data_IF_718739736133
#
_entry.id   IF_718739736133
#
_cell.length_a   1.000
_cell.length_b   1.000
_cell.length_c   1.000
_cell.angle_alpha   90.00
_cell.angle_beta   90.00
_cell.angle_gamma   90.00
#
_symmetry.space_group_name_H-M   'P 1'
#
loop_
_entity.id
_entity.type
_entity.pdbx_description
1 polymer ?
#
# COMPACT_ATOMS: atom_id res chain seq x y z
N UNK A 1 -21.75 8.06 12.68
CA UNK A 1 -20.72 8.23 11.03
C UNK A 1 -20.63 9.28 11.01
N UNK A 2 -19.71 9.29 10.91
CA UNK A 2 -18.28 10.33 10.90
C UNK A 2 -18.26 10.81 9.35
N UNK A 3 -18.53 12.23 8.84
CA UNK A 3 -18.66 12.57 7.53
C UNK A 3 -17.43 12.29 6.68
N UNK A 4 -17.35 11.99 5.30
CA UNK A 4 -16.34 11.57 4.99
C UNK A 4 -15.46 12.99 4.37
N UNK A 5 -13.79 12.87 4.37
CA UNK A 5 -13.45 14.34 3.56
C UNK A 5 -14.06 15.13 2.32
N UNK A 6 -14.70 14.63 1.61
CA UNK A 6 -15.31 15.54 0.45
C UNK A 6 -16.47 15.42 1.07
N UNK A 7 -17.12 15.40 1.99
CA UNK A 7 -18.56 15.92 2.62
C UNK A 7 -18.29 17.04 3.35
N UNK A 8 -17.16 17.03 4.18
CA UNK A 8 -16.82 17.96 5.16
C UNK A 8 -16.31 19.50 4.63
N UNK A 9 -15.49 19.06 3.35
CA UNK A 9 -14.90 20.14 2.54
C UNK A 9 -16.44 20.64 1.54
N UNK A 10 -16.95 20.04 1.40
CA UNK A 10 -18.43 20.83 0.50
C UNK A 10 -19.16 21.08 1.47
N UNK A 11 -19.52 20.86 2.85
CA UNK A 11 -20.21 21.46 3.98
C UNK A 11 -19.27 22.86 4.22
N UNK A 12 -18.03 22.85 4.07
CA UNK A 12 -17.27 24.47 4.40
C UNK A 12 -17.49 25.54 3.07
N UNK A 13 -17.37 24.39 2.27
CA UNK A 13 -17.51 25.38 0.73
C UNK A 13 -19.41 25.84 0.85
N UNK A 14 -19.94 24.92 1.23
CA UNK A 14 -21.47 25.85 1.65
C UNK A 14 -21.77 26.48 2.54
N UNK A 15 -20.16 26.69 3.61
CA UNK A 15 -20.62 27.94 4.69
C UNK A 15 -19.81 29.05 3.67
N UNK A 16 -18.97 29.05 3.00
CA UNK A 16 -18.15 30.28 2.55
C UNK A 16 -16.83 30.50 3.47
N UNK A 17 -16.33 29.05 3.72
CA UNK A 17 -15.03 29.05 5.04
C UNK A 17 -14.10 28.41 3.66
N UNK A 18 -13.07 29.08 4.16
CA UNK A 18 -11.25 28.89 3.08
C UNK A 18 -11.00 27.66 3.90
N UNK A 19 -10.53 26.72 3.44
CA UNK A 19 -9.92 25.41 3.69
C UNK A 19 -8.51 25.19 2.94
N UNK A 20 -8.23 26.10 2.48
CA UNK A 20 -7.28 25.60 1.32
C UNK A 20 -5.67 25.45 1.86
N UNK A 21 -5.88 25.95 3.30
CA UNK A 21 -4.31 25.01 4.01
C UNK A 21 -4.85 23.59 5.13
N UNK A 22 -6.14 23.19 4.61
CA UNK A 22 -6.23 22.27 5.74
C UNK A 22 -6.33 21.04 4.51
N UNK A 23 -5.53 20.23 4.92
CA UNK A 23 -5.20 18.90 4.46
C UNK A 23 -5.49 17.86 5.01
N UNK A 24 -5.81 17.90 6.19
CA UNK A 24 -6.23 16.87 7.27
C UNK A 24 -7.94 16.33 7.59
N UNK A 25 -8.38 15.67 7.72
CA UNK A 25 -9.80 15.07 8.39
C UNK A 25 -10.21 15.73 9.50
N UNK A 26 -9.24 15.57 10.39
CA UNK A 26 -9.36 16.60 12.06
C UNK A 26 -9.58 18.16 11.57
N UNK A 27 -8.50 18.68 10.93
CA UNK A 27 -8.66 20.28 10.77
C UNK A 27 -9.54 20.50 10.21
N UNK A 28 -10.18 19.62 9.14
CA UNK A 28 -11.64 20.06 8.18
C UNK A 28 -12.85 19.74 9.09
N UNK A 29 -12.85 19.59 10.19
CA UNK A 29 -13.92 18.91 11.38
C UNK A 29 -13.58 20.05 12.28
N UNK A 30 -12.45 20.68 12.82
CA UNK A 30 -12.41 21.27 13.75
C UNK A 30 -12.77 22.73 13.15
N UNK A 31 -12.64 23.54 11.84
CA UNK A 31 -12.87 24.08 10.77
C UNK A 31 -14.29 24.22 10.79
N UNK A 32 -14.79 22.97 10.28
CA UNK A 32 -16.38 23.10 10.32
C UNK A 32 -17.40 23.46 11.68
N UNK A 33 -16.35 22.79 13.14
CA UNK A 33 -17.24 22.91 14.25
C UNK A 33 -17.07 24.47 14.87
N UNK A 34 -16.12 25.18 14.22
CA UNK A 34 -15.66 26.50 14.76
C UNK A 34 -17.13 27.70 13.71
N UNK A 35 -17.34 27.23 12.41
CA UNK A 35 -18.04 27.83 11.38
C UNK A 35 -19.11 27.45 12.33
N UNK A 36 -19.52 26.92 12.99
CA UNK A 36 -21.12 26.56 13.04
C UNK A 36 -21.24 26.81 14.83
N UNK A 37 -20.05 27.18 15.40
CA UNK A 37 -20.07 27.78 16.69
C UNK A 37 -20.28 29.47 16.20
N UNK A 38 -19.59 30.08 15.14
CA UNK A 38 -19.67 31.24 14.82
C UNK A 38 -21.21 31.65 14.30
N UNK A 39 -21.65 30.93 13.42
CA UNK A 39 -23.35 30.42 12.97
C UNK A 39 -24.42 30.92 14.28
N UNK A 40 -24.06 29.90 15.30
CA UNK A 40 -24.57 30.30 16.61
C UNK A 40 -24.21 31.53 17.00
N UNK A 41 -23.47 31.70 17.23
CA UNK A 41 -23.29 32.74 18.25
C UNK A 41 -23.77 34.46 17.66
N UNK A 42 -23.53 34.47 16.15
CA UNK A 42 -24.15 35.22 15.36
C UNK A 42 -25.74 35.58 15.18
N UNK A 43 -26.67 33.85 15.53
CA UNK A 43 -27.65 34.00 15.65
C UNK A 43 -28.69 34.58 16.73
N UNK A 44 -27.53 35.27 18.27
CA UNK A 44 -28.00 35.54 19.11
C UNK A 44 -28.35 36.78 19.25
N UNK A 45 -29.51 36.77 20.09
CA UNK A 45 -30.22 38.40 19.82
C UNK A 45 -28.89 39.33 20.92
N UNK A 46 -29.01 40.62 20.57
CA UNK A 46 -28.07 41.79 20.76
C UNK A 46 -27.83 42.07 22.57
N UNK A 47 -29.24 41.37 23.09
CA UNK A 47 -29.26 41.42 24.60
C UNK A 47 -28.54 40.65 25.76
N UNK A 48 -28.10 39.95 24.91
CA UNK A 48 -27.23 38.38 25.51
C UNK A 48 -25.79 38.75 25.44
N UNK A 49 -25.07 39.82 24.65
CA UNK A 49 -23.87 39.72 24.32
C UNK A 49 -22.96 40.66 25.45
N UNK A 50 -23.58 41.35 26.15
CA UNK A 50 -23.23 42.42 27.10
C UNK A 50 -22.81 41.43 28.65
N UNK A 51 -23.55 39.91 28.94
CA UNK A 51 -22.81 39.44 30.18
C UNK A 51 -22.11 38.66 29.96
N UNK A 52 -20.75 38.00 29.01
CA UNK A 52 -19.60 37.04 29.04
C UNK A 52 -18.57 38.00 28.65
N UNK A 53 -18.34 39.07 28.94
CA UNK A 53 -17.11 39.86 29.11
C UNK A 53 -16.02 39.12 30.23
N UNK A 54 -16.04 38.24 30.91
CA UNK A 54 -14.95 37.85 32.07
C UNK A 54 -13.88 36.86 32.13
N UNK A 55 -13.01 37.33 31.24
CA UNK A 55 -11.66 36.46 31.53
C UNK A 55 -10.93 35.71 32.75
N UNK A 56 -10.90 34.46 32.33
CA UNK A 56 -9.53 33.81 33.53
C UNK A 56 -8.35 33.41 32.55
N UNK A 57 -7.44 34.70 33.25
CA UNK A 57 -5.87 34.10 32.55
C UNK A 57 -5.58 33.15 33.45
N UNK A 58 -4.88 31.88 32.68
CA UNK A 58 -3.83 30.76 33.00
C UNK A 58 -3.77 29.73 31.93
N UNK A 59 -2.25 29.35 31.89
CA UNK A 59 -1.30 29.16 32.32
C UNK A 59 -0.24 28.94 31.18
N UNK A 60 0.83 29.01 31.53
CA UNK A 60 1.93 28.75 30.67
C UNK A 60 2.98 27.87 30.88
N UNK A 61 2.92 26.47 30.18
CA UNK A 61 4.50 25.65 30.20
C UNK A 61 4.02 25.08 29.13
N UNK A 62 5.04 24.01 28.00
CA UNK A 62 6.42 24.46 28.77
C UNK A 62 6.84 23.50 28.07
N UNK A 63 8.03 23.41 27.01
CA UNK A 63 9.06 22.96 25.59
C UNK A 63 9.74 21.44 26.10
N UNK A 64 9.83 20.36 25.51
CA UNK A 64 10.93 19.53 25.86
C UNK A 64 10.83 18.66 24.63
N UNK A 65 11.56 18.43 23.85
CA UNK A 65 11.88 17.61 22.88
C UNK A 65 13.36 16.81 23.31
N UNK A 66 12.82 15.26 22.76
CA UNK A 66 14.48 14.60 22.72
C UNK A 66 13.96 13.59 22.04
N UNK A 67 14.70 13.00 21.04
CA UNK A 67 14.82 11.38 20.62
C UNK A 67 16.45 11.63 20.23
N UNK A 68 16.81 10.73 19.54
CA UNK A 68 17.30 9.13 19.94
C UNK A 68 18.35 8.76 20.22
N UNK A 69 18.78 7.16 20.31
CA UNK A 69 19.55 6.43 19.94
C UNK A 69 19.09 5.18 19.83
N UNK A 70 19.94 4.26 18.78
CA UNK A 70 19.90 2.82 18.52
C UNK A 70 21.44 2.82 17.78
N UNK A 71 22.27 1.62 18.49
CA UNK A 71 23.35 1.25 17.62
C UNK A 71 23.02 0.94 16.56
N UNK A 72 24.05 0.55 15.80
CA UNK A 72 24.41 -0.57 14.37
C UNK A 72 25.46 -1.67 15.04
N UNK A 73 24.82 -3.05 14.77
CA UNK A 73 25.79 -4.61 15.21
C UNK A 73 26.02 -4.54 13.21
N UNK A 74 27.50 -4.94 13.43
CA UNK A 74 28.15 -5.17 12.63
C UNK A 74 27.91 -6.95 12.70
N UNK A 75 27.88 -7.35 10.88
CA UNK A 75 28.39 -8.49 10.96
C UNK A 75 28.63 -8.32 9.57
N UNK A 76 29.90 -9.26 9.46
CA UNK A 76 30.87 -9.95 8.38
C UNK A 76 30.35 -11.05 7.37
N UNK A 77 30.07 -10.79 6.47
CA UNK A 77 30.28 -12.39 5.45
C UNK A 77 30.55 -12.11 4.51
N UNK A 78 31.38 -11.85 3.25
CA UNK A 78 32.32 -13.33 3.15
C UNK A 78 31.82 -14.12 2.09
N UNK A 79 32.28 -13.83 0.99
CA UNK A 79 33.09 -14.87 -0.10
C UNK A 79 33.14 -13.99 -1.35
N UNK A 80 34.67 -15.00 -1.79
CA UNK A 80 35.20 -14.79 -2.77
C UNK A 80 34.35 -15.68 -4.51
N UNK A 81 34.97 -15.02 -5.54
CA UNK A 81 35.07 -15.75 -6.60
C UNK A 81 35.35 -14.93 -7.97
N UNK A 82 36.61 -15.21 -8.15
CA UNK A 82 37.02 -14.74 -9.46
C UNK A 82 37.40 -16.32 -9.80
N UNK A 83 37.68 -16.74 -11.46
CA UNK A 83 38.17 -15.55 -12.81
C UNK A 83 37.59 -16.12 -13.74
N UNK A 84 37.80 -15.42 -15.07
CA UNK A 84 37.58 -15.88 -16.23
C UNK A 84 38.24 -15.14 -17.51
N UNK A 85 38.75 -15.43 -17.47
CA UNK A 85 40.07 -15.72 -19.36
C UNK A 85 39.95 -14.71 -20.10
N UNK A 86 40.62 -14.07 -20.64
CA UNK A 86 40.92 -13.19 -21.33
C UNK A 86 40.50 -13.63 -22.93
N UNK A 87 40.21 -13.27 -23.79
CA UNK A 87 39.22 -13.52 -25.55
C UNK A 87 40.22 -12.24 -26.28
N UNK A 88 41.03 -13.13 -27.32
CA UNK A 88 41.51 -12.92 -28.29
C UNK A 88 41.69 -11.64 -29.10
N UNK A 89 42.62 -10.82 -29.46
CA UNK A 89 42.99 -9.58 -30.16
C UNK A 89 42.59 -9.66 -31.79
N UNK A 90 41.88 -8.77 -32.14
CA UNK A 90 41.76 -9.36 -34.04
C UNK A 90 43.41 -8.36 -34.86
N UNK A 91 43.48 -8.88 -35.79
CA UNK A 91 44.49 -8.51 -36.55
C UNK A 91 44.14 -6.97 -37.30
N UNK A 92 45.24 -6.11 -37.60
CA UNK A 92 45.68 -4.89 -37.59
C UNK A 92 44.89 -5.01 -39.73
N UNK A 93 43.60 -4.30 -39.61
CA UNK A 93 43.15 -3.75 -41.12
C UNK A 93 44.91 -2.67 -41.85
N UNK A 94 44.81 -2.64 -42.80
CA UNK A 94 45.49 -2.05 -44.32
C UNK A 94 44.97 -0.98 -43.94
N UNK A 95 46.29 0.03 -44.27
CA UNK A 95 45.74 1.66 -43.97
C UNK A 95 45.33 1.62 -45.93
N UNK A 96 43.94 2.49 -45.51
CA UNK A 96 43.84 2.90 -46.88
C UNK A 96 44.47 4.84 -46.61
N UNK A 97 44.79 5.07 -48.21
CA UNK A 97 45.53 5.95 -47.75
C UNK A 97 44.66 7.20 -48.18
N UNK A 98 44.34 8.19 -46.74
CA UNK A 98 43.45 9.11 -46.66
C UNK A 98 43.78 10.52 -47.01
N UNK A 99 42.90 10.61 -47.86
CA UNK A 99 43.27 12.10 -48.83
C UNK A 99 44.17 12.94 -47.50
N UNK A 100 44.11 14.33 -47.90
CA UNK A 100 44.71 15.33 -46.73
C UNK A 100 43.87 15.84 -46.27
N UNK A 101 43.73 15.76 -44.75
CA UNK A 101 42.81 16.39 -44.19
C UNK A 101 43.05 17.73 -43.95
N UNK A 102 42.21 18.62 -44.38
CA UNK A 102 42.38 20.13 -44.44
C UNK A 102 42.55 20.49 -42.52
N UNK A 103 44.37 21.06 -42.71
CA UNK A 103 44.42 21.35 -41.01
C UNK A 103 43.51 22.53 -40.88
N UNK A 104 42.77 23.28 -40.31
CA UNK A 104 41.94 24.49 -39.96
C UNK A 104 42.82 25.74 -39.32
N UNK A 105 43.72 24.76 -38.64
CA UNK A 105 45.03 25.45 -37.92
C UNK A 105 46.23 26.08 -38.86
N UNK A 106 46.23 26.11 -39.73
CA UNK A 106 47.95 26.11 -40.70
C UNK A 106 46.68 27.09 -41.28
N UNK A 107 45.88 27.82 -41.53
CA UNK A 107 45.53 28.85 -42.37
C UNK A 107 45.26 29.96 -40.96
N UNK A 108 45.42 29.90 -40.14
CA UNK A 108 45.03 31.43 -38.91
C UNK A 108 46.43 31.47 -38.87
N UNK A 109 46.22 33.29 -38.48
CA UNK A 109 47.05 33.84 -37.99
C UNK A 109 48.13 33.59 -36.64
N UNK A 110 48.59 34.06 -36.35
CA UNK A 110 49.33 34.34 -34.65
C UNK A 110 48.63 34.84 -33.87
N UNK A 111 47.61 35.79 -34.36
CA UNK A 111 46.58 36.80 -33.67
C UNK A 111 44.96 35.33 -33.76
N UNK A 112 44.99 35.14 -34.37
CA UNK A 112 43.55 34.53 -34.44
C UNK A 112 44.10 33.01 -33.73
N UNK A 113 44.98 32.12 -33.88
CA UNK A 113 45.67 31.08 -32.83
C UNK A 113 45.85 31.84 -31.22
N UNK A 114 45.57 32.61 -30.86
CA UNK A 114 46.01 33.22 -29.61
C UNK A 114 44.59 33.42 -28.70
N UNK A 115 43.81 34.48 -29.80
CA UNK A 115 42.65 34.59 -29.44
C UNK A 115 41.43 33.54 -29.72
N UNK A 116 42.10 32.29 -30.11
CA UNK A 116 41.39 30.76 -30.23
C UNK A 116 41.74 30.29 -28.49
N UNK A 117 42.59 30.47 -28.56
CA UNK A 117 43.29 29.45 -26.75
C UNK A 117 42.67 30.55 -26.15
N UNK A 118 42.69 31.88 -25.90
CA UNK A 118 42.35 32.68 -24.66
C UNK A 118 40.96 32.43 -25.13
N UNK A 119 40.01 32.17 -25.71
CA UNK A 119 38.46 31.98 -25.97
C UNK A 119 38.27 31.05 -24.99
N UNK A 120 39.28 29.57 -25.03
CA UNK A 120 39.26 28.48 -24.59
C UNK A 120 40.34 28.44 -22.85
N UNK A 121 40.13 29.71 -22.51
CA UNK A 121 41.40 29.69 -21.38
C UNK A 121 42.43 28.85 -21.28
N UNK A 122 42.95 28.64 -22.07
CA UNK A 122 44.45 27.68 -22.44
C UNK A 122 45.43 28.68 -22.34
N UNK A 123 46.24 28.43 -21.41
CA UNK A 123 47.57 29.32 -21.12
C UNK A 123 48.57 28.94 -22.34
N UNK A 124 49.30 29.57 -22.87
CA UNK A 124 49.88 29.79 -24.26
C UNK A 124 51.38 30.87 -23.95
N UNK A 125 52.27 30.96 -22.57
CA UNK A 125 52.82 31.69 -22.45
C UNK A 125 54.19 31.13 -22.84
N UNK A 126 54.30 29.89 -22.76
CA UNK A 126 55.03 29.02 -23.20
C UNK A 126 55.70 28.70 -24.72
N UNK A 127 54.60 29.31 -25.31
CA UNK A 127 54.47 29.01 -26.61
C UNK A 127 55.17 30.45 -27.53
N UNK A 128 56.22 30.34 -27.65
CA UNK A 128 57.12 31.48 -28.93
C UNK A 128 57.13 31.10 -30.03
N UNK A 129 56.66 30.31 -30.56
CA UNK A 129 56.46 29.67 -32.44
C UNK A 129 55.37 29.62 -32.71
N UNK A 130 54.93 29.80 -34.18
CA UNK A 130 53.36 29.70 -34.72
C UNK A 130 52.97 28.11 -34.17
N UNK A 131 54.12 27.54 -34.65
CA UNK A 131 54.29 25.44 -34.85
C UNK A 131 53.56 25.49 -33.20
N UNK A 132 53.83 26.00 -32.26
CA UNK A 132 53.98 25.49 -30.98
C UNK A 132 52.08 25.97 -30.67
N UNK A 133 51.92 27.22 -30.66
CA UNK A 133 50.75 27.53 -30.71
C UNK A 133 49.12 26.43 -31.73
N UNK A 134 50.30 26.17 -33.06
CA UNK A 134 48.92 25.54 -33.89
C UNK A 134 49.10 24.20 -32.84
N UNK A 135 50.21 23.76 -32.80
CA UNK A 135 49.91 21.91 -31.80
C UNK A 135 49.32 22.16 -30.77
N UNK A 136 49.67 23.17 -29.70
CA UNK A 136 48.39 23.50 -28.32
C UNK A 136 47.46 23.61 -28.85
N UNK A 137 46.58 24.57 -30.06
CA UNK A 137 45.25 24.32 -30.67
C UNK A 137 44.98 23.14 -31.03
N UNK A 138 45.74 22.24 -31.58
CA UNK A 138 45.20 20.87 -32.18
C UNK A 138 45.29 20.20 -30.81
N UNK A 139 45.77 20.25 -30.45
CA UNK A 139 45.64 19.06 -28.78
C UNK A 139 44.61 19.67 -27.99
N UNK A 140 44.33 20.78 -27.91
CA UNK A 140 43.01 21.43 -27.19
C UNK A 140 41.89 20.48 -27.85
N UNK A 141 42.12 20.62 -29.40
CA UNK A 141 40.81 20.24 -30.03
C UNK A 141 40.72 18.84 -30.32
N UNK A 142 41.63 18.17 -29.77
CA UNK A 142 41.88 16.49 -29.62
C UNK A 142 41.66 16.15 -28.43
N UNK A 143 41.59 17.08 -27.62
CA UNK A 143 41.61 17.20 -26.05
C UNK A 143 40.48 17.45 -25.18
N UNK A 144 39.48 18.52 -25.75
CA UNK A 144 38.50 18.86 -26.29
C UNK A 144 37.70 17.06 -26.24
N UNK A 145 37.09 16.77 -24.89
CA UNK A 145 36.25 15.47 -25.65
C UNK A 145 35.48 16.10 -26.42
N UNK A 146 34.94 15.47 -27.67
CA UNK A 146 34.36 15.68 -28.73
C UNK A 146 33.52 16.49 -28.46
N UNK A 147 33.39 17.91 -28.31
CA UNK A 147 33.00 19.09 -27.33
C UNK A 147 31.07 18.67 -27.73
N UNK A 148 30.29 18.31 -27.08
CA UNK A 148 28.69 18.56 -27.58
C UNK A 148 28.09 17.73 -28.10
N UNK A 149 28.50 16.09 -28.66
CA UNK A 149 27.93 14.81 -28.29
C UNK A 149 27.61 15.05 -26.65
N UNK A 150 27.18 15.34 -26.10
CA UNK A 150 26.59 15.04 -25.23
C UNK A 150 25.72 13.83 -25.92
N UNK A 151 25.39 12.73 -25.68
CA UNK A 151 25.36 11.60 -25.84
C UNK A 151 23.65 11.89 -25.83
N UNK A 152 23.47 11.79 -26.94
CA UNK A 152 22.04 12.27 -27.69
C UNK A 152 21.33 10.98 -26.53
N UNK A 153 20.54 11.60 -25.22
CA UNK A 153 19.61 11.03 -24.70
C UNK A 153 18.90 9.94 -25.45
N UNK A 154 19.05 8.64 -24.67
CA UNK A 154 18.48 7.55 -26.03
C UNK A 154 16.74 7.89 -25.59
N UNK A 155 16.02 8.15 -26.36
CA UNK A 155 14.93 7.93 -26.77
C UNK A 155 13.94 7.16 -25.58
N UNK A 156 12.88 7.99 -24.75
CA UNK A 156 12.82 7.09 -23.81
C UNK A 156 13.12 6.64 -22.68
N UNK A 157 14.48 7.57 -21.94
CA UNK A 157 15.27 7.31 -20.93
C UNK A 157 14.36 8.29 -19.97
N UNK A 158 15.14 8.20 -18.50
CA UNK A 158 14.42 8.87 -17.21
C UNK A 158 15.93 9.94 -17.21
N UNK A 159 15.93 11.67 -16.56
CA UNK A 159 16.67 12.32 -17.36
C UNK A 159 15.80 13.53 -15.52
N UNK A 160 17.37 14.16 -15.57
CA UNK A 160 17.18 15.12 -14.13
C UNK A 160 17.34 16.30 -14.79
N UNK A 161 16.34 17.27 -14.16
CA UNK A 161 16.93 18.52 -14.99
C UNK A 161 17.91 19.53 -13.88
N UNK A 162 18.84 19.78 -14.58
CA UNK A 162 19.96 20.38 -13.61
C UNK A 162 19.83 21.43 -12.52
N UNK A 163 18.82 22.35 -13.02
CA UNK A 163 17.68 23.99 -12.49
C UNK A 163 17.52 23.15 -11.53
N UNK A 164 16.40 22.56 -11.17
CA UNK A 164 15.77 22.41 -10.33
C UNK A 164 15.88 20.32 -9.56
N UNK A 165 16.68 20.05 -10.21
CA UNK A 165 16.56 18.49 -9.98
C UNK A 165 15.25 17.50 -10.05
N UNK A 166 13.95 18.01 -10.94
CA UNK A 166 12.91 17.57 -10.95
C UNK A 166 13.47 16.35 -11.94
N UNK A 167 12.70 15.15 -11.88
CA UNK A 167 12.76 14.10 -13.01
C UNK A 167 11.41 13.84 -13.84
N UNK A 168 12.41 13.27 -15.36
CA UNK A 168 11.60 13.61 -16.12
C UNK A 168 11.80 12.19 -17.05
N UNK A 169 10.82 12.06 -17.89
CA UNK A 169 10.81 11.19 -18.34
C UNK A 169 10.63 11.87 -20.19
N UNK A 170 11.75 11.37 -20.87
CA UNK A 170 12.39 12.19 -22.38
C UNK A 170 11.73 11.03 -23.47
N UNK A 171 11.06 11.76 -24.09
CA UNK A 171 10.89 11.97 -25.36
C UNK A 171 11.30 12.60 -26.44
N UNK A 172 12.01 12.45 -27.78
CA UNK A 172 12.66 12.81 -28.51
C UNK A 172 13.44 13.90 -28.39
N UNK A 173 14.33 13.66 -29.02
CA UNK A 173 15.73 15.11 -28.98
C UNK A 173 16.06 15.28 -30.04
N UNK A 174 15.67 16.78 -30.28
CA UNK A 174 15.86 17.12 -31.47
C UNK A 174 17.07 18.34 -31.50
N UNK A 175 18.25 18.05 -32.19
CA UNK A 175 18.99 18.95 -32.37
C UNK A 175 19.67 19.71 -30.87
N UNK A 176 19.37 19.69 -29.80
CA UNK A 176 19.96 20.29 -28.78
C UNK A 176 18.73 20.58 -28.01
N UNK A 177 17.24 20.08 -28.22
CA UNK A 177 15.79 20.08 -27.39
C UNK A 177 15.67 18.62 -27.07
N UNK A 178 14.97 18.69 -25.95
CA UNK A 178 14.11 17.04 -25.63
C UNK A 178 12.69 17.60 -25.15
N UNK A 179 11.81 16.93 -25.26
CA UNK A 179 10.34 16.67 -24.33
C UNK A 179 10.29 16.38 -23.40
N UNK A 180 10.35 17.06 -22.43
CA UNK A 180 10.46 16.33 -21.22
C UNK A 180 8.59 16.15 -20.76
N UNK A 181 8.07 14.85 -20.02
CA UNK A 181 6.83 14.70 -19.32
C UNK A 181 6.92 14.80 -17.97
N UNK A 182 6.53 15.04 -17.36
CA UNK A 182 6.70 15.04 -15.86
C UNK A 182 5.19 14.37 -15.14
N UNK A 183 5.56 13.78 -14.08
CA UNK A 183 4.87 13.05 -13.07
C UNK A 183 3.52 13.70 -12.68
N UNK A 184 3.48 15.59 -12.82
CA UNK A 184 2.46 15.94 -12.84
C UNK A 184 1.49 15.62 -13.78
N UNK A 185 1.81 15.22 -14.73
CA UNK A 185 1.40 15.46 -16.24
C UNK A 185 1.42 16.40 -17.44
N UNK A 186 2.20 17.48 -17.08
CA UNK A 186 2.41 18.30 -17.99
C UNK A 186 3.45 18.04 -18.41
N UNK A 187 3.87 18.87 -20.18
CA UNK A 187 4.66 18.62 -20.62
C UNK A 187 5.77 19.97 -20.88
N UNK A 188 7.03 19.54 -21.18
CA UNK A 188 7.72 20.95 -21.47
C UNK A 188 8.98 20.69 -22.11
N UNK A 189 9.54 21.63 -23.42
CA UNK A 189 10.67 21.20 -24.22
C UNK A 189 12.20 22.16 -23.31
N UNK A 190 12.91 21.14 -23.10
CA UNK A 190 13.98 20.92 -22.23
C UNK A 190 15.13 21.04 -23.43
N UNK A 191 16.25 22.17 -23.19
CA UNK A 191 17.38 21.82 -23.58
C UNK A 191 18.21 21.04 -23.19
N UNK A 192 18.48 20.01 -24.14
CA UNK A 192 19.32 18.33 -23.33
C UNK A 192 20.44 18.94 -22.90
N UNK A 193 21.29 20.59 -22.61
CA UNK A 193 22.43 20.61 -22.06
C UNK A 193 21.88 20.74 -19.98
N UNK A 194 20.61 20.51 -20.03
CA UNK A 194 19.96 20.91 -18.86
C UNK A 194 19.81 19.96 -18.26
N UNK A 195 19.88 18.39 -18.92
CA UNK A 195 19.38 17.50 -18.34
C UNK A 195 20.66 16.25 -18.32
N UNK A 196 20.18 15.59 -16.94
CA UNK A 196 21.27 14.63 -16.40
C UNK A 196 20.56 13.61 -16.57
N UNK A 197 21.44 12.47 -17.27
CA UNK A 197 20.72 11.19 -17.84
C UNK A 197 20.38 10.82 -16.05
N UNK A 198 19.44 9.51 -15.92
CA UNK A 198 19.30 8.53 -15.03
C UNK A 198 18.70 7.37 -15.12
N UNK A 199 19.65 6.52 -14.58
CA UNK A 199 19.84 5.07 -14.86
C UNK A 199 18.36 4.91 -14.22
N UNK A 200 17.63 3.68 -15.02
CA UNK A 200 16.22 3.23 -15.05
C UNK A 200 16.36 2.25 -13.37
N UNK A 201 17.97 1.99 -12.91
CA UNK A 201 18.02 1.31 -11.49
C UNK A 201 17.82 2.27 -10.43
N UNK A 202 18.33 3.53 -10.70
CA UNK A 202 18.67 4.76 -10.10
C UNK A 202 17.18 5.25 -9.69
N UNK A 203 15.85 5.65 -10.20
CA UNK A 203 15.43 6.29 -10.58
C UNK A 203 14.19 5.56 -9.47
N UNK A 204 13.95 6.49 -7.94
CA UNK A 204 13.57 6.33 -6.77
C UNK A 204 11.77 5.56 -6.94
N UNK A 205 11.72 4.91 -5.99
CA UNK A 205 10.33 4.57 -6.30
C UNK A 205 10.00 3.51 -4.94
N UNK A 206 8.38 3.04 -4.68
CA UNK A 206 7.98 2.07 -3.77
C UNK A 206 8.71 0.95 -3.92
N UNK A 207 9.07 0.61 -2.40
CA UNK A 207 9.65 -1.41 -2.67
C UNK A 207 9.00 -1.96 -3.07
N UNK A 208 8.96 -2.32 -4.36
CA UNK A 208 8.59 -3.67 -4.36
C UNK A 208 8.48 -5.33 -4.02
N UNK A 209 7.36 -5.46 -3.69
CA UNK A 209 7.14 -7.18 -2.89
C UNK A 209 8.05 -7.83 -3.67
N UNK A 210 9.36 -8.85 -2.83
CA UNK A 210 10.01 -9.78 -3.65
C UNK A 210 8.75 -10.99 -3.57
N UNK A 211 8.52 -11.44 -4.73
CA UNK A 211 8.07 -12.42 -4.94
C UNK A 211 6.74 -12.37 -6.14
N UNK A 212 5.65 -13.53 -6.06
CA UNK A 212 4.66 -13.74 -6.71
C UNK A 212 3.32 -12.90 -6.70
N UNK A 213 2.90 -12.64 -7.61
CA UNK A 213 1.59 -11.35 -7.28
C UNK A 213 0.70 -12.82 -6.13
N UNK A 214 0.32 -14.28 -6.18
CA UNK A 214 -0.26 -14.80 -5.07
C UNK A 214 0.18 -14.13 -3.58
N UNK A 215 1.72 -14.61 -3.45
CA UNK A 215 2.37 -14.02 -2.05
C UNK A 215 2.43 -12.46 -1.27
N UNK A 216 2.36 -11.72 -2.80
CA UNK A 216 2.56 -10.62 -2.69
C UNK A 216 0.58 -10.52 -1.79
N UNK A 217 -0.06 -11.14 -2.47
CA UNK A 217 -2.07 -10.56 -2.46
C UNK A 217 -1.78 -11.15 -0.63
N UNK A 218 -1.62 -12.24 -0.19
CA UNK A 218 -1.71 -13.32 0.54
C UNK A 218 -0.98 -12.49 1.66
N UNK A 219 0.12 -11.61 1.62
CA UNK A 219 0.41 -10.67 2.38
C UNK A 219 0.36 -9.19 2.62
N UNK A 220 -0.80 -8.85 1.84
CA UNK A 220 -1.71 -7.71 1.93
C UNK A 220 -2.87 -8.23 2.43
N UNK A 221 -2.88 -8.97 2.24
CA UNK A 221 -4.60 -10.14 3.44
C UNK A 221 -3.88 -10.06 4.42
N UNK A 222 -3.02 -10.38 5.02
CA UNK A 222 -2.01 -10.90 6.09
C UNK A 222 -2.63 -9.46 7.29
N UNK A 223 -1.75 -8.50 6.34
CA UNK A 223 -1.33 -7.17 7.08
C UNK A 223 -2.41 -6.37 7.17
N UNK A 224 -3.82 -6.48 6.42
CA UNK A 224 -5.05 -5.98 6.34
C UNK A 224 -4.79 -4.60 5.61
N UNK A 225 -3.77 -4.26 4.50
CA UNK A 225 -3.89 -3.40 3.75
C UNK A 225 -4.00 -3.71 2.19
N UNK A 226 -3.52 -2.20 1.48
CA UNK A 226 -4.26 -2.46 -0.51
C UNK A 226 -2.99 -2.99 -0.72
N UNK A 227 -3.25 -4.27 -1.42
CA UNK A 227 -2.51 -4.46 -2.63
C UNK A 227 -2.42 -3.62 -4.03
N UNK A 228 -1.39 -3.13 -4.15
CA UNK A 228 -1.05 -2.11 -5.84
C UNK A 228 -0.26 -2.84 -6.78
N UNK A 229 -0.86 -3.28 -7.38
CA UNK A 229 -0.36 -4.23 -8.49
C UNK A 229 0.33 -3.21 -9.77
N UNK A 230 1.44 -2.60 -10.19
CA UNK A 230 1.83 -2.84 -11.42
C UNK A 230 2.43 -3.58 -12.24
N UNK A 231 1.02 -4.14 -13.36
CA UNK A 231 1.19 -4.92 -14.36
C UNK A 231 2.08 -4.21 -15.61
N UNK A 232 3.28 -4.83 -15.86
CA UNK A 232 4.31 -4.67 -17.19
C UNK A 232 4.14 -5.69 -18.68
N UNK A 233 3.89 -4.91 -19.67
CA UNK A 233 4.45 -5.28 -20.67
C UNK A 233 5.34 -6.81 -20.75
N UNK A 234 4.85 -7.02 -21.52
CA UNK A 234 5.77 -8.32 -21.61
C UNK A 234 7.23 -8.16 -22.89
N UNK A 235 6.93 -7.27 -23.74
CA UNK A 235 7.98 -7.13 -24.29
C UNK A 235 9.52 -6.96 -23.95
N UNK A 236 10.59 -6.52 -24.23
CA UNK A 236 11.74 -6.23 -23.69
C UNK A 236 12.04 -4.69 -24.01
N UNK A 237 11.18 -4.53 -24.57
CA UNK A 237 10.97 -2.95 -25.01
C UNK A 237 9.56 -2.11 -23.96
N UNK A 238 9.71 -2.51 -23.14
CA UNK A 238 8.35 -2.07 -22.25
C UNK A 238 8.96 -0.85 -21.45
N UNK A 239 10.18 -0.92 -21.25
CA UNK A 239 10.64 0.58 -21.32
C UNK A 239 10.89 1.28 -22.18
N UNK A 240 10.62 1.37 -23.52
CA UNK A 240 10.44 2.19 -24.88
C UNK A 240 8.82 1.95 -24.67
N UNK A 241 8.01 1.73 -24.54
CA UNK A 241 6.34 1.98 -23.99
C UNK A 241 6.34 3.58 -23.74
N UNK A 242 6.26 4.35 -24.02
CA UNK A 242 5.71 5.70 -23.20
C UNK A 242 4.95 5.53 -22.01
N UNK A 243 3.50 4.90 -22.31
CA UNK A 243 3.06 4.53 -20.74
C UNK A 243 3.73 4.11 -20.01
N UNK A 244 4.58 3.04 -19.99
CA UNK A 244 5.31 2.56 -19.11
C UNK A 244 6.38 3.10 -18.62
N UNK A 245 6.89 4.22 -19.00
CA UNK A 245 8.08 5.15 -18.80
C UNK A 245 7.18 6.01 -17.80
N UNK A 246 5.78 6.64 -17.84
CA UNK A 246 4.77 7.45 -17.02
C UNK A 246 4.64 7.12 -15.80
N UNK A 247 4.32 5.60 -15.86
CA UNK A 247 3.68 5.38 -15.02
C UNK A 247 4.89 5.53 -14.08
N UNK A 248 5.87 4.68 -14.61
CA UNK A 248 7.36 4.20 -13.66
C UNK A 248 7.93 5.88 -13.08
N UNK A 249 7.64 7.01 -13.86
CA UNK A 249 7.86 8.12 -13.58
C UNK A 249 6.88 8.94 -12.35
N UNK A 250 5.46 8.65 -12.72
CA UNK A 250 4.80 8.61 -11.48
C UNK A 250 4.83 7.55 -10.10
N UNK A 251 5.27 6.37 -10.12
CA UNK A 251 5.55 5.76 -9.26
C UNK A 251 7.23 6.24 -8.50
N UNK A 252 7.79 7.54 -9.36
CA UNK A 252 8.88 7.84 -8.57
C UNK A 252 8.82 9.14 -7.56
N UNK A 253 7.43 9.51 -7.95
CA UNK A 253 7.18 10.41 -6.92
C UNK A 253 7.53 10.42 -5.60
N UNK A 254 8.18 11.38 -4.81
CA UNK A 254 8.54 10.51 -3.32
C UNK A 254 6.84 10.94 -2.83
N UNK A 255 5.81 11.50 -3.28
CA UNK A 255 4.56 11.48 -2.45
C UNK A 255 3.81 10.11 -2.66
N UNK A 256 3.95 9.58 -3.93
CA UNK A 256 3.31 8.26 -4.33
C UNK A 256 4.14 7.22 -3.78
N UNK A 257 5.43 7.09 -3.67
CA UNK A 257 6.19 6.31 -3.25
C UNK A 257 5.96 5.92 -1.83
N UNK A 258 6.00 7.30 -0.78
CA UNK A 258 5.70 7.25 0.52
C UNK A 258 4.38 6.94 1.08
N UNK A 259 3.39 7.60 0.44
CA UNK A 259 1.82 6.75 0.47
C UNK A 259 1.58 5.76 -0.12
N UNK A 260 2.46 4.71 -0.43
CA UNK A 260 1.96 3.53 -0.89
C UNK A 260 2.79 2.47 -0.49
N UNK A 261 4.52 3.08 0.41
CA UNK A 261 5.31 2.45 1.46
C UNK A 261 4.64 2.10 2.66
N UNK A 262 3.07 3.20 2.69
CA UNK A 262 2.90 3.12 4.34
C UNK A 262 1.81 2.40 4.01
N UNK A 263 1.15 2.11 3.58
CA UNK A 263 -0.46 2.40 3.16
C UNK A 263 -0.58 0.98 2.92
N UNK A 264 0.61 0.48 1.89
CA UNK A 264 0.05 -0.85 0.89
C UNK A 264 1.15 -1.99 0.60
N UNK A 265 0.85 -3.06 -0.29
CA UNK A 265 1.95 -4.32 -0.11
C UNK A 265 1.48 -3.82 -1.77
N UNK A 266 3.16 -3.24 -2.27
CA UNK A 266 3.14 -2.72 -3.66
C UNK A 266 4.41 -3.96 -4.61
N UNK A 267 3.23 -4.43 -5.25
CA UNK A 267 3.83 -5.45 -6.37
C UNK A 267 4.03 -5.09 -7.42
N UNK A 268 5.17 -5.58 -8.27
CA UNK A 268 5.66 -5.07 -9.71
C UNK A 268 5.80 -5.99 -10.71
N UNK A 269 5.70 -6.74 -11.38
CA UNK A 269 5.69 -8.01 -12.50
C UNK A 269 5.22 -7.86 -13.74
N UNK A 270 5.23 -8.79 -14.57
CA UNK A 270 4.79 -8.76 -15.69
C UNK A 270 3.74 -9.56 -16.17
N UNK A 271 3.09 -8.90 -17.35
CA UNK A 271 1.38 -9.87 -17.54
C UNK A 271 1.64 -11.42 -17.35
N UNK A 272 2.98 -11.45 -18.01
CA UNK A 272 3.15 -13.26 -18.09
C UNK A 272 3.38 -14.09 -16.47
N UNK A 273 3.66 -13.30 -15.79
CA UNK A 273 3.72 -13.87 -14.00
C UNK A 273 2.45 -13.72 -13.61
N UNK A 274 1.05 -13.25 -13.98
CA UNK A 274 -0.30 -13.37 -13.83
C UNK A 274 -0.98 -14.83 -14.67
N UNK A 275 -1.83 -14.94 -13.95
CA UNK A 275 -3.24 -16.00 -14.06
C UNK A 275 -3.81 -15.38 -14.82
N UNK A 276 -4.67 -15.71 -15.97
CA UNK A 276 -5.19 -15.30 -17.17
C UNK A 276 -6.22 -14.14 -16.58
N UNK A 277 -6.84 -14.86 -15.20
CA UNK A 277 -8.03 -13.84 -15.07
C UNK A 277 -7.77 -13.12 -14.17
N UNK A 278 -6.50 -12.96 -13.61
CA UNK A 278 -6.20 -11.96 -13.05
C UNK A 278 -5.45 -11.10 -13.74
N UNK A 279 -4.76 -11.27 -14.71
CA UNK A 279 -4.81 -10.21 -15.86
C UNK A 279 -5.50 -9.80 -16.64
N UNK A 280 -6.81 -10.28 -16.48
CA UNK A 280 -7.99 -9.45 -17.14
C UNK A 280 -8.61 -8.39 -16.23
N UNK A 281 -8.39 -8.81 -14.85
CA UNK A 281 -8.86 -8.09 -13.47
C UNK A 281 -8.18 -7.16 -13.66
N UNK A 282 -6.87 -7.02 -13.28
CA UNK A 282 -6.00 -5.90 -13.31
C UNK A 282 -5.25 -5.06 -14.29
N UNK A 283 -5.65 -5.43 -15.50
CA UNK A 283 -5.18 -4.69 -16.47
C UNK A 283 -6.08 -4.93 -17.98
N UNK A 284 -7.42 -4.39 -17.45
CA UNK A 284 -9.09 -4.74 -18.50
C UNK A 284 -8.53 -4.08 -19.98
N UNK A 285 -7.71 -2.95 -19.61
CA UNK A 285 -7.25 -2.18 -20.74
C UNK A 285 -6.11 -2.24 -21.40
N UNK A 286 -5.31 -3.38 -21.32
CA UNK A 286 -4.24 -3.97 -21.59
C UNK A 286 -2.81 -3.47 -20.44
N UNK A 287 -1.85 -3.50 -20.69
CA UNK A 287 -0.54 -3.05 -20.50
C UNK A 287 0.01 -2.30 -20.74
N UNK A 288 0.93 -1.86 -19.90
CA UNK A 288 1.37 -1.25 -18.62
C UNK A 288 -0.38 -1.18 -18.24
N UNK A 289 -0.62 -1.20 -17.03
CA UNK A 289 -1.30 -0.54 -15.90
C UNK A 289 -1.14 -0.65 -14.47
N UNK A 290 -1.62 -0.28 -13.58
CA UNK A 290 -1.60 -0.02 -12.17
C UNK A 290 -2.80 -0.40 -11.58
N UNK A 291 -3.01 -1.16 -10.49
CA UNK A 291 -4.40 -1.30 -9.91
C UNK A 291 -4.04 -1.14 -8.54
N UNK A 292 -5.32 -1.03 -7.87
CA UNK A 292 -5.28 -0.59 -6.58
C UNK A 292 -6.78 -2.13 -6.22
N UNK A 293 -5.48 -3.01 -5.44
CA UNK A 293 -7.02 -4.13 -5.06
C UNK A 293 -6.99 -4.40 -3.40
N UNK A 294 -8.35 -4.78 -3.34
CA UNK A 294 -8.82 -5.19 -2.20
C UNK A 294 -8.54 -6.58 -1.78
N UNK A 295 -7.40 -7.16 -0.93
CA UNK A 295 -7.58 -8.25 -0.76
C UNK A 295 -9.04 -8.98 0.34
N UNK A 296 -9.93 -9.64 -0.11
CA UNK A 296 -10.75 -9.91 0.51
C UNK A 296 -10.37 -11.23 1.61
N UNK A 297 -9.84 -12.23 0.42
CA UNK A 297 -9.27 -13.67 0.93
C UNK A 297 -7.85 -14.25 0.59
N UNK A 298 -7.14 -15.35 0.88
CA UNK A 298 -6.33 -16.03 0.49
C UNK A 298 -6.63 -16.24 -1.02
N UNK A 299 -7.60 -16.55 -1.51
CA UNK A 299 -7.87 -16.60 -3.35
C UNK A 299 -8.58 -15.53 -3.72
N UNK A 300 -9.89 -14.69 -2.68
CA UNK A 300 -10.25 -14.02 -3.09
C UNK A 300 -9.86 -12.30 -3.12
N UNK A 301 -9.97 -11.58 -4.43
CA UNK A 301 -10.10 -10.50 -4.61
C UNK A 301 -11.02 -9.48 -5.05
N UNK A 302 -10.74 -7.85 -4.81
CA UNK A 302 -11.77 -6.84 -5.64
C UNK A 302 -10.94 -6.07 -6.36
N UNK A 303 -11.02 -5.69 -7.65
CA UNK A 303 -10.32 -4.68 -8.40
C UNK A 303 -10.87 -3.10 -8.02
N UNK A 304 -10.54 -2.55 -7.30
CA UNK A 304 -11.25 -1.25 -6.95
C UNK A 304 -11.09 -0.44 -7.90
N UNK A 305 -10.08 0.19 -8.12
CA UNK A 305 -9.57 1.11 -9.83
C UNK A 305 -8.73 0.39 -10.20
N UNK A 306 -8.66 1.01 -11.27
CA UNK A 306 -7.50 0.59 -12.82
C UNK A 306 -6.99 1.61 -13.22
N UNK A 307 -5.44 1.95 -13.75
CA UNK A 307 -5.46 3.37 -14.15
C UNK A 307 -3.84 2.72 -15.04
N UNK A 308 -4.45 3.18 -16.66
CA UNK A 308 -3.52 2.90 -17.53
C UNK A 308 -1.90 3.51 -17.77
N UNK A 309 -1.75 4.31 -16.78
CA UNK A 309 -1.09 5.58 -16.80
C UNK A 309 -1.31 6.90 -17.20
N UNK A 310 -1.38 7.23 -16.15
CA UNK A 310 -2.11 8.59 -15.66
C UNK A 310 -0.97 9.59 -15.21
N UNK A 311 -1.42 10.94 -14.79
CA UNK A 311 -0.74 11.95 -14.21
C UNK A 311 -0.49 11.25 -12.34
N UNK A 312 -0.12 11.81 -11.48
CA UNK A 312 0.03 11.59 -10.34
C UNK A 312 -0.95 11.67 -9.62
N UNK A 313 -1.59 12.89 -9.67
CA UNK A 313 -3.05 13.30 -9.06
C UNK A 313 -3.90 12.16 -9.40
N UNK A 314 -4.30 11.51 -10.57
CA UNK A 314 -5.26 10.31 -10.89
C UNK A 314 -4.73 9.32 -10.04
N UNK A 315 -3.37 8.61 -9.68
CA UNK A 315 -3.14 7.67 -8.79
C UNK A 315 -3.34 8.34 -7.51
N UNK A 316 -2.72 9.23 -6.74
CA UNK A 316 -3.51 9.56 -5.41
C UNK A 316 -4.92 9.84 -5.29
N UNK A 317 -5.98 10.06 -5.92
CA UNK A 317 -6.57 10.05 -5.93
C UNK A 317 -7.72 8.35 -5.77
N UNK A 318 -7.25 8.08 -6.83
CA UNK A 318 -7.73 6.71 -6.78
C UNK A 318 -7.24 5.36 -5.66
N UNK A 319 -6.29 5.93 -5.32
CA UNK A 319 -5.32 5.32 -3.63
C UNK A 319 -6.19 5.88 -2.70
N UNK A 320 -6.56 7.16 -2.43
CA UNK A 320 -7.18 7.65 -1.67
C UNK A 320 -8.66 6.87 -1.88
N UNK A 321 -9.78 6.91 -2.43
CA UNK A 321 -10.53 6.46 -2.91
C UNK A 321 -10.73 4.70 -2.50
N UNK A 322 -9.54 3.68 -2.61
CA UNK A 322 -9.40 2.56 -2.51
C UNK A 322 -8.98 2.74 -1.36
N UNK A 323 -8.68 3.56 -0.21
CA UNK A 323 -7.95 3.10 1.32
C UNK A 323 -9.61 3.81 2.07
N UNK A 324 -10.55 4.26 2.10
CA UNK A 324 -11.85 4.39 2.07
C UNK A 324 -12.69 3.95 1.62
N UNK A 325 -12.95 2.66 0.84
CA UNK A 325 -12.45 1.69 0.52
C UNK A 325 -12.34 0.45 1.45
N UNK A 326 -10.99 0.38 1.47
CA UNK A 326 -10.82 -0.54 2.54
C UNK A 326 -10.95 -0.57 4.08
N UNK A 327 -10.92 1.07 4.31
CA UNK A 327 -11.86 1.45 6.10
C UNK A 327 -13.29 0.93 6.19
N UNK A 328 -14.33 1.16 4.82
CA UNK A 328 -15.79 0.78 4.55
C UNK A 328 -15.63 -0.48 4.39
N UNK A 329 -14.90 -1.41 4.36
CA UNK A 329 -14.95 -3.06 4.13
C UNK A 329 -14.78 -3.80 5.57
N UNK A 330 -13.85 -3.11 5.99
CA UNK A 330 -12.99 -3.58 7.40
C UNK A 330 -13.91 -3.16 8.36
N UNK A 331 -14.71 -2.29 8.17
CA UNK A 331 -15.95 -1.69 9.50
C UNK A 331 -17.13 -2.93 8.97
N UNK A 332 -17.29 -2.94 7.45
CA UNK A 332 -19.11 -3.80 6.97
C UNK A 332 -18.47 -5.58 7.84
N UNK A 333 -17.09 -5.45 7.70
CA UNK A 333 -16.88 -7.51 8.77
C UNK A 333 -16.99 -7.21 10.08
N UNK A 334 -16.39 -6.15 10.54
CA UNK A 334 -16.41 -5.94 12.22
C UNK A 334 -17.56 -6.00 12.46
N UNK A 335 -18.78 -5.18 11.41
CA UNK A 335 -20.17 -5.15 12.50
C UNK A 335 -20.80 -6.45 11.86
N UNK A 336 -20.79 -7.30 10.69
CA UNK A 336 -21.23 -8.46 10.78
C UNK A 336 -20.46 -9.50 11.66
N UNK A 337 -19.02 -9.33 12.29
CA UNK A 337 -18.73 -10.17 13.29
C UNK A 337 -19.71 -10.11 14.21
N UNK A 338 -19.36 -8.59 15.20
CA UNK A 338 -20.69 -8.34 16.28
C UNK A 338 -22.12 -8.64 16.11
N UNK A 339 -22.49 -8.59 14.27
CA UNK A 339 -24.32 -9.21 14.15
C UNK A 339 -24.36 -10.51 14.41
N UNK A 340 -23.02 -11.39 13.93
CA UNK A 340 -23.49 -12.93 13.96
C UNK A 340 -23.05 -13.71 15.77
N UNK A 341 -22.40 -12.77 16.45
CA UNK A 341 -22.29 -12.96 17.65
C UNK A 341 -23.57 -12.55 18.49
N UNK A 342 -24.13 -11.40 18.26
CA UNK A 342 -25.45 -10.70 18.73
C UNK A 342 -26.66 -11.70 18.73
N UNK A 343 -26.56 -12.25 17.49
CA UNK A 343 -27.71 -13.33 16.96
C UNK A 343 -27.39 -14.67 17.66
N UNK A 344 -25.82 -15.22 17.84
CA UNK A 344 -25.58 -16.45 18.79
C UNK A 344 -26.12 -16.14 19.90
N UNK A 345 -26.27 -15.48 20.64
CA UNK A 345 -26.96 -14.95 21.86
C UNK A 345 -28.38 -14.66 22.49
N UNK A 346 -28.77 -14.10 21.20
CA UNK A 346 -30.24 -14.25 21.41
C UNK A 346 -30.76 -16.03 20.69
N UNK A 347 -29.99 -16.81 19.82
CA UNK A 347 -30.33 -18.38 20.08
C UNK A 347 -30.01 -19.24 21.38
N UNK A 348 -28.54 -19.06 21.98
CA UNK A 348 -28.42 -19.36 23.18
C UNK A 348 -29.39 -18.85 24.43
N UNK A 349 -29.85 -17.24 24.53
CA UNK A 349 -30.68 -17.27 25.14
C UNK A 349 -32.61 -17.70 25.04
N UNK A 350 -32.73 -17.85 23.31
CA UNK A 350 -34.09 -18.64 23.47
C UNK A 350 -33.95 -20.23 23.60
N UNK A 351 -33.02 -21.02 23.28
CA UNK A 351 -32.86 -22.32 23.45
C UNK A 351 -33.16 -22.35 25.25
N UNK A 352 -32.27 -21.59 25.92
CA UNK A 352 -31.72 -21.67 27.23
C UNK A 352 -33.69 -21.65 28.32
N UNK A 353 -34.40 -20.45 27.56
CA UNK A 353 -35.61 -20.21 27.76
C UNK A 353 -36.64 -21.51 27.55
N UNK A 354 -36.25 -22.17 26.00
CA UNK A 354 -37.60 -22.90 25.91
C UNK A 354 -36.59 -24.31 26.74
N UNK A 355 -35.65 -24.52 27.38
CA UNK A 355 -34.87 -25.62 28.07
C UNK A 355 -35.61 -25.34 29.48
N UNK A 356 -36.07 -24.00 30.34
CA UNK A 356 -36.65 -24.06 31.41
C UNK A 356 -37.72 -23.79 31.44
N UNK A 357 -38.70 -23.72 30.44
CA UNK A 357 -39.80 -23.74 30.00
C UNK A 357 -40.25 -25.42 30.08
N UNK A 358 -39.72 -26.00 29.15
CA UNK A 358 -40.01 -27.51 29.45
C UNK A 358 -39.92 -28.42 30.66
N UNK A 359 -38.70 -27.53 31.60
CA UNK A 359 -38.38 -27.81 33.11
C UNK A 359 -39.88 -27.75 33.68
N UNK A 360 -40.41 -26.30 33.52
CA UNK A 360 -41.59 -26.24 34.28
C UNK A 360 -42.74 -27.29 34.32
N UNK A 361 -43.02 -27.31 32.40
CA UNK A 361 -44.02 -28.50 32.71
C UNK A 361 -44.02 -29.70 32.48
N UNK A 362 -42.46 -30.51 32.95
CA UNK A 362 -42.46 -31.76 33.15
C UNK A 362 -42.56 -31.39 34.86
N UNK A 363 -42.45 -30.76 35.14
CA UNK A 363 -42.22 -30.54 36.97
C UNK A 363 -43.77 -30.15 37.14
N UNK A 364 -44.76 -29.09 36.69
CA UNK A 364 -45.98 -29.62 36.58
C UNK A 364 -46.40 -30.80 35.90
N UNK A 365 -46.19 -31.75 35.06
CA UNK A 365 -46.68 -32.58 34.99
C UNK A 365 -46.49 -33.72 36.22
N UNK A 366 -45.59 -33.80 36.63
CA UNK A 366 -44.79 -34.53 37.84
C UNK A 366 -45.91 -34.17 38.57
N UNK A 367 -46.15 -32.88 39.44
CA UNK A 367 -47.07 -32.64 40.54
C UNK A 367 -48.56 -32.58 40.39
N UNK A 368 -48.89 -32.85 39.11
CA UNK A 368 -50.34 -33.18 38.82
C UNK A 368 -50.29 -34.89 39.11
N UNK A 369 -49.27 -35.01 38.31
CA UNK A 369 -49.39 -36.68 38.46
C UNK A 369 -49.69 -37.36 40.33
N UNK A 370 -48.75 -36.57 40.78
CA UNK A 370 -48.60 -36.98 42.01
C UNK A 370 -49.99 -36.35 43.09
N UNK A 371 -50.62 -35.40 42.81
CA UNK A 371 -51.81 -34.80 42.89
C UNK A 371 -53.36 -36.20 42.77
N UNK A 372 -53.21 -36.67 41.54
CA UNK A 372 -53.90 -37.47 41.16
C UNK A 372 -53.83 -39.07 41.56
N UNK A 373 -52.34 -39.31 41.69
CA UNK A 373 -51.91 -40.35 42.80
C UNK A 373 -52.78 -40.66 43.97
N UNK A 374 -52.61 -39.56 44.74
CA UNK A 374 -52.97 -39.26 46.15
C UNK A 374 -54.43 -39.09 46.47
N UNK A 375 -54.87 -38.86 45.22
CA UNK A 375 -56.42 -38.84 44.89
C UNK A 375 -57.06 -40.24 44.99
N UNK A 376 -56.53 -40.92 44.29
CA UNK A 376 -56.84 -42.78 43.76
C UNK A 376 -56.84 -43.00 45.36
N UNK A 377 -55.24 -43.22 45.92
CA UNK A 377 -55.10 -43.85 46.97
C UNK A 377 -56.07 -43.04 48.04
N UNK A 378 -56.96 -42.06 48.10
CA UNK A 378 -57.59 -41.68 49.25
C UNK A 378 -59.25 -42.23 49.01
N UNK A 379 -59.23 -42.67 47.84
CA UNK A 379 -61.01 -43.40 46.98
C UNK A 379 -60.24 -44.84 47.70
N UNK A 380 -59.71 -45.38 47.55
CA UNK A 380 -58.91 -46.80 47.54
C UNK A 380 -59.76 -47.35 48.94
N UNK A 381 -60.63 -48.07 49.13
CA UNK A 381 -61.24 -48.52 50.43
C UNK A 381 -60.62 -49.12 51.18
N UNK A 382 -60.03 -49.07 52.47
CA UNK A 382 -59.11 -49.24 53.56
C UNK A 382 -59.75 -50.37 53.50
N UNK A 383 -59.60 -52.01 53.35
CA UNK A 383 -60.10 -52.90 53.24
C UNK A 383 -58.88 -53.62 54.45
N UNK A 384 -59.08 -53.35 55.77
CA UNK A 384 -58.00 -54.13 56.91
C UNK A 384 -58.89 -55.17 56.57
N UNK A 385 -57.88 -56.40 56.70
CA UNK A 385 -58.19 -57.73 56.94
C UNK A 385 -57.26 -57.90 57.40
N UNK A 386 -56.88 -58.57 58.97
CA UNK A 386 -55.59 -59.13 59.47
C UNK A 386 -55.41 -60.41 59.41
N UNK A 387 -54.92 -61.27 58.36
CA UNK A 387 -54.56 -62.67 58.13
C UNK A 387 -53.46 -63.37 58.13
N UNK A 388 -52.80 -63.31 59.56
CA UNK A 388 -51.74 -64.02 59.34
C UNK A 388 -51.73 -65.17 58.39
N UNK A 389 -50.43 -66.01 57.37
CA UNK A 389 -50.21 -66.69 57.56
C UNK A 389 -48.68 -67.03 56.57
N UNK A 390 -47.25 -66.98 57.15
CA UNK A 390 -46.44 -67.32 56.33
C UNK A 390 -46.44 -68.21 55.30
N UNK A 391 -45.50 -68.00 54.10
CA UNK A 391 -45.06 -68.88 53.55
C UNK A 391 -43.78 -68.48 52.39
N UNK A 392 -42.58 -68.88 53.02
CA UNK A 392 -41.89 -69.38 52.23
C UNK A 392 -41.50 -69.63 50.87
N UNK A 393 -40.91 -68.96 49.86
CA UNK A 393 -40.41 -69.38 48.87
C UNK A 393 -39.21 -68.88 48.16
N UNK A 394 -38.00 -69.62 48.06
CA UNK A 394 -37.29 -69.15 47.04
C UNK A 394 -37.87 -69.59 45.31
N UNK A 395 -37.46 -68.05 44.65
CA UNK A 395 -37.63 -68.46 43.09
C UNK A 395 -36.57 -67.80 42.57
N UNK A 396 -35.52 -67.76 42.65
CA UNK A 396 -34.49 -68.24 41.71
C UNK A 396 -34.54 -66.77 40.59
N UNK A 397 -33.07 -66.60 40.70
CA UNK A 397 -32.61 -65.65 39.60
C UNK A 397 -33.23 -65.97 37.50
N UNK A 398 -33.12 -64.42 37.52
CA UNK A 398 -33.14 -64.24 36.00
C UNK A 398 -33.43 -62.71 35.61
N UNK A 399 -33.20 -61.90 35.40
CA UNK A 399 -32.00 -61.68 34.53
C UNK A 399 -32.40 -60.21 33.71
N UNK A 400 -31.78 -58.98 33.51
CA UNK A 400 -31.63 -57.97 32.68
C UNK A 400 -32.17 -56.65 33.47
N UNK A 401 -31.77 -56.09 33.90
CA UNK A 401 -31.38 -54.68 34.14
C UNK A 401 -30.44 -54.00 34.09
N UNK A 402 -28.97 -54.01 33.83
CA UNK A 402 -27.89 -54.21 33.80
C UNK A 402 -26.89 -52.82 33.10
N UNK A 403 -27.80 -52.33 31.79
CA UNK A 403 -27.47 -52.17 30.58
C UNK A 403 -27.52 -50.68 30.35
N UNK A 404 -27.95 -50.07 31.53
CA UNK A 404 -28.00 -48.47 31.30
C UNK A 404 -27.20 -47.20 32.38
N UNK A 405 -26.25 -47.83 32.75
CA UNK A 405 -25.59 -47.41 33.46
C UNK A 405 -23.83 -46.69 32.81
N UNK A 406 -23.35 -47.41 31.58
CA UNK A 406 -22.35 -47.07 30.65
C UNK A 406 -21.78 -45.86 30.09
N UNK A 407 -23.43 -44.98 29.86
CA UNK A 407 -23.43 -44.14 28.68
C UNK A 407 -22.95 -42.69 29.57
N UNK A 408 -23.27 -42.87 30.80
CA UNK A 408 -23.20 -41.90 31.58
C UNK A 408 -21.36 -41.74 32.16
N UNK A 409 -20.70 -43.10 32.00
CA UNK A 409 -19.39 -43.04 32.60
C UNK A 409 -19.01 -42.97 30.90
N UNK A 410 -19.29 -42.98 29.88
CA UNK A 410 -18.22 -42.75 28.50
C UNK A 410 -18.67 -40.97 28.44
N UNK A 411 -19.96 -40.37 28.90
CA UNK A 411 -19.78 -39.00 28.34
C UNK A 411 -19.24 -38.29 29.34
N UNK A 412 -18.81 -38.94 30.17
CA UNK A 412 -17.64 -38.44 31.72
C UNK A 412 -16.36 -38.37 31.31
N UNK A 413 -15.67 -39.53 30.43
CA UNK A 413 -14.67 -39.89 30.26
C UNK A 413 -14.13 -38.97 28.90
N UNK A 414 -15.28 -38.17 27.94
CA UNK A 414 -15.10 -37.50 26.87
C UNK A 414 -14.83 -36.22 27.26
N UNK A 415 -15.59 -35.53 28.14
CA UNK A 415 -15.55 -34.09 29.16
C UNK A 415 -14.36 -34.14 29.66
N UNK A 416 -13.70 -35.54 30.31
CA UNK A 416 -12.08 -35.37 30.64
C UNK A 416 -11.08 -35.36 29.52
N UNK A 417 -11.42 -35.32 28.41
CA UNK A 417 -10.62 -35.56 27.24
C UNK A 417 -10.42 -34.34 26.64
N UNK A 418 -11.13 -33.88 26.91
CA UNK A 418 -11.83 -32.53 26.17
C UNK A 418 -10.79 -31.24 26.70
N UNK A 419 -11.15 -31.40 28.14
CA UNK A 419 -10.72 -30.00 28.78
C UNK A 419 -8.76 -30.65 29.11
N UNK A 420 -8.39 -32.27 28.88
CA UNK A 420 -6.74 -32.16 28.90
C UNK A 420 -6.94 -31.68 27.67
N UNK A 421 -6.93 -31.72 26.65
CA UNK A 421 -6.74 -30.67 25.45
C UNK A 421 -6.68 -29.80 25.30
N UNK A 422 -7.68 -28.93 26.07
CA UNK A 422 -7.54 -27.69 26.00
C UNK A 422 -6.68 -26.51 27.07
N UNK A 423 -6.30 -27.79 28.21
CA UNK A 423 -4.79 -27.32 28.73
C UNK A 423 -3.67 -27.35 28.32
#
# INVERSE_FOLDING_TARGET
MGHSIRELKALLVARGVDFSHCCERGELQQLLQEAEEREATASLPPSARDAAGAEPELGREGVAAEAPSAEPGQLQGGSSSAPSVPAAAPAPATAAAAAPVDDPARGLSVRELKAALDGRHVDYAHCREKAELQELLRKVWSEEPPSGQAELLPDGCFARRVSDSRLCWVEFVTDGDALCHWDDGTDAIVGASELEEVGNESVPGPLAFEGSFEDARAEACHRGCLLVAAVLGGSASASASKQGGLQSLVLASEEVATLLGENAVFWRGHARSLKGPHLQQLAPDGVPSLAMVLPLAKDAMRVLSHSPGGCKEVVVDGFVSALDALETHTGMAEARLVGEAAQLRQEQDAEFEASLAADRQMEEARRASLETAAAEAALAPSSAAPGAEACSSEAKAGGADAAKRPALDEERQEQQQEQQQEE
#
